data_IF_337625231087
#
_entry.id   IF_337625231087
#
_cell.length_a   1.000
_cell.length_b   1.000
_cell.length_c   1.000
_cell.angle_alpha   90.00
_cell.angle_beta   90.00
_cell.angle_gamma   90.00
#
_symmetry.space_group_name_H-M   'P 1'
#
loop_
_entity.id
_entity.type
_entity.pdbx_description
1 polymer ?
#
# COMPACT_ATOMS: atom_id res chain seq x y z
N UNK A 1 17.69 49.30 59.74
CA UNK A 1 17.66 48.73 58.68
C UNK A 1 17.59 47.46 57.92
N UNK A 2 16.11 46.83 57.58
CA UNK A 2 16.35 45.33 57.23
C UNK A 2 16.37 45.44 55.53
N UNK A 3 17.41 45.29 54.98
CA UNK A 3 16.91 44.90 53.52
C UNK A 3 16.46 43.77 52.94
N UNK A 4 15.37 43.41 52.30
CA UNK A 4 14.69 42.24 52.25
C UNK A 4 15.03 41.84 50.57
N UNK A 5 15.38 40.98 50.33
CA UNK A 5 16.06 40.73 48.99
C UNK A 5 14.67 39.45 48.60
N UNK A 6 14.00 39.76 48.08
CA UNK A 6 13.11 38.96 46.87
C UNK A 6 13.53 38.26 46.04
N UNK A 7 13.77 36.83 46.05
CA UNK A 7 14.13 36.32 44.74
C UNK A 7 13.07 35.90 44.08
N UNK A 8 12.79 36.51 42.81
CA UNK A 8 12.32 36.19 42.05
C UNK A 8 12.42 34.56 40.86
N UNK A 9 11.62 33.62 41.57
CA UNK A 9 11.43 32.45 40.42
C UNK A 9 11.51 32.55 39.57
N UNK A 10 11.94 32.85 38.43
CA UNK A 10 11.46 32.56 36.48
C UNK A 10 11.12 30.74 36.92
N UNK A 11 10.14 30.37 36.92
CA UNK A 11 9.45 29.33 36.08
C UNK A 11 9.45 29.00 34.64
N UNK A 12 10.62 28.35 33.93
CA UNK A 12 10.43 28.42 32.85
C UNK A 12 9.95 26.69 32.49
N UNK A 13 8.25 27.19 31.69
CA UNK A 13 7.89 26.28 31.34
C UNK A 13 8.25 25.87 29.83
N UNK A 14 9.13 24.74 30.32
CA UNK A 14 9.51 23.76 28.83
C UNK A 14 8.23 23.40 28.07
N UNK A 15 7.80 24.08 26.61
CA UNK A 15 7.33 22.94 25.80
C UNK A 15 7.58 22.05 25.23
N UNK A 16 7.83 20.94 25.88
CA UNK A 16 8.07 19.92 25.18
C UNK A 16 7.34 19.59 24.06
N UNK A 17 7.80 20.15 23.12
CA UNK A 17 7.02 19.32 21.86
C UNK A 17 7.45 17.82 21.76
N UNK A 18 6.01 16.94 21.83
CA UNK A 18 6.53 15.79 21.36
C UNK A 18 6.68 15.46 19.94
N UNK A 19 7.42 15.47 19.72
CA UNK A 19 7.34 14.73 18.18
C UNK A 19 6.99 13.44 18.25
N UNK A 20 5.42 13.01 17.66
CA UNK A 20 4.92 11.94 17.62
C UNK A 20 5.87 11.23 16.33
N UNK A 21 6.39 10.25 16.77
CA UNK A 21 7.49 9.29 15.93
C UNK A 21 6.02 9.05 15.03
N UNK A 22 5.76 9.37 14.10
CA UNK A 22 5.63 8.90 13.00
C UNK A 22 5.57 7.78 12.04
N UNK A 23 5.47 6.36 12.63
CA UNK A 23 5.73 5.17 12.37
C UNK A 23 4.48 4.77 11.07
N UNK A 24 5.39 5.22 10.08
CA UNK A 24 4.20 4.58 8.76
C UNK A 24 3.18 3.14 9.50
N UNK A 25 2.73 3.18 9.38
CA UNK A 25 1.49 1.45 9.54
C UNK A 25 2.36 0.68 8.95
N UNK A 26 2.47 -0.26 9.03
CA UNK A 26 2.80 -1.69 8.50
C UNK A 26 1.89 -2.61 7.74
N UNK A 27 1.70 -3.60 7.13
CA UNK A 27 0.73 -4.56 6.84
C UNK A 27 1.95 -5.84 5.87
N UNK A 28 1.27 -6.72 6.97
CA UNK A 28 1.95 -8.37 6.31
C UNK A 28 0.11 -9.02 5.49
N UNK A 29 1.03 -9.02 4.16
CA UNK A 29 0.62 -10.18 3.54
C UNK A 29 0.91 -11.10 3.36
N UNK A 30 0.43 -12.28 4.54
CA UNK A 30 0.36 -14.04 3.65
C UNK A 30 0.08 -14.54 2.60
N UNK A 31 1.18 -14.82 1.94
CA UNK A 31 0.64 -15.84 0.85
C UNK A 31 1.04 -17.52 0.53
N UNK A 32 0.68 -17.99 -0.14
CA UNK A 32 1.00 -19.59 -0.09
C UNK A 32 2.49 -19.39 -0.90
N UNK A 33 3.12 -18.59 -1.39
CA UNK A 33 4.32 -18.13 -1.24
C UNK A 33 5.23 -17.60 -0.43
N UNK A 34 4.92 -17.21 0.28
CA UNK A 34 5.24 -16.43 1.71
C UNK A 34 5.06 -14.86 1.93
N UNK A 35 5.58 -14.53 2.67
CA UNK A 35 4.82 -13.37 3.62
C UNK A 35 5.55 -12.05 2.90
N UNK A 36 4.95 -10.81 2.50
CA UNK A 36 5.33 -9.28 1.68
C UNK A 36 4.47 -8.75 3.03
N UNK A 37 5.70 -7.49 3.54
CA UNK A 37 5.39 -6.81 4.34
C UNK A 37 5.77 -5.28 3.66
N UNK A 38 4.40 -4.45 3.76
CA UNK A 38 4.28 -2.95 3.23
C UNK A 38 4.10 -2.27 4.29
N UNK A 39 5.19 -0.93 3.95
CA UNK A 39 5.16 0.35 4.64
C UNK A 39 3.88 1.01 3.77
N UNK A 40 3.40 1.51 4.57
CA UNK A 40 1.56 2.70 3.85
C UNK A 40 2.58 4.13 4.57
N UNK A 41 2.20 5.17 3.36
CA UNK A 41 2.21 6.44 3.55
C UNK A 41 1.10 7.42 3.29
N UNK A 42 0.39 7.14 4.95
CA UNK A 42 -0.75 8.23 4.86
C UNK A 42 -0.94 9.73 4.98
N UNK A 43 0.60 10.28 5.30
CA UNK A 43 0.94 11.34 4.81
C UNK A 43 0.89 12.06 3.61
N UNK A 44 1.00 11.30 2.67
CA UNK A 44 0.96 10.84 0.76
C UNK A 44 -0.03 10.69 0.39
N UNK A 45 -0.54 9.42 0.75
CA UNK A 45 -2.53 9.53 0.29
C UNK A 45 -3.53 8.64 1.49
N UNK A 46 -3.91 9.91 2.20
CA UNK A 46 -4.53 9.50 3.47
C UNK A 46 -6.36 8.41 2.70
N UNK A 47 -6.57 9.33 1.86
CA UNK A 47 -7.68 8.46 1.76
C UNK A 47 -7.48 7.12 0.90
N UNK A 48 -6.60 7.10 -0.03
CA UNK A 48 -5.93 5.37 -0.25
C UNK A 48 -5.67 4.37 0.53
N UNK A 49 -4.56 5.24 1.40
CA UNK A 49 -4.34 4.21 3.19
C UNK A 49 -5.20 3.72 3.89
N UNK A 50 -6.00 4.31 4.43
CA UNK A 50 -7.44 4.25 4.85
C UNK A 50 -8.40 3.32 3.94
N UNK A 51 -8.68 3.65 3.10
CA UNK A 51 -9.22 2.42 2.19
C UNK A 51 -8.27 1.19 2.27
N UNK A 52 -7.32 0.81 1.82
CA UNK A 52 -6.64 0.04 2.00
C UNK A 52 -6.73 -0.81 3.51
N UNK A 53 -6.24 -0.13 4.44
CA UNK A 53 -6.92 -0.22 5.94
C UNK A 53 -7.93 -1.16 6.03
N UNK A 54 -8.91 -0.09 5.72
CA UNK A 54 -10.40 -1.09 5.82
C UNK A 54 -11.11 -2.43 4.93
N UNK A 55 -9.88 -2.66 4.09
CA UNK A 55 -10.27 -3.78 3.10
C UNK A 55 -9.00 -4.97 4.26
N UNK A 56 -8.09 -4.34 4.57
CA UNK A 56 -7.07 -5.31 5.73
C UNK A 56 -8.17 -5.31 7.05
N UNK A 57 -8.42 -4.47 7.91
CA UNK A 57 -9.31 -4.86 8.65
C UNK A 57 -10.41 -5.89 8.77
N UNK A 58 -11.37 -5.54 7.87
CA UNK A 58 -12.28 -6.56 7.14
C UNK A 58 -11.86 -8.03 7.01
N UNK A 59 -10.47 -8.25 7.06
CA UNK A 59 -10.05 -9.66 6.48
C UNK A 59 -11.06 -9.93 4.68
N UNK A 60 -11.07 -8.73 4.09
CA UNK A 60 -11.54 -8.85 2.70
C UNK A 60 -10.55 -9.45 1.90
N UNK A 61 -8.86 -9.46 2.19
CA UNK A 61 -8.02 -9.84 1.33
C UNK A 61 -7.76 -10.85 1.32
N UNK A 62 -8.29 -11.74 2.42
CA UNK A 62 -7.94 -13.45 2.77
C UNK A 62 -8.93 -13.94 1.29
N UNK A 63 -7.96 -14.96 0.49
CA UNK A 63 -8.69 -15.80 -0.71
C UNK A 63 -8.63 -15.18 -1.62
N UNK A 64 -8.36 -13.87 -2.21
CA UNK A 64 -7.89 -13.30 -2.91
C UNK A 64 -6.42 -13.69 -3.51
N UNK A 65 -6.82 -13.41 -4.99
CA UNK A 65 -5.39 -14.46 -5.80
C UNK A 65 -4.86 -12.87 -6.20
N UNK A 66 -3.72 -12.98 -7.19
CA UNK A 66 -2.49 -12.31 -7.90
C UNK A 66 -3.14 -12.91 -9.37
N UNK A 67 -3.95 -12.01 -9.33
CA UNK A 67 -4.98 -12.74 -11.10
C UNK A 67 -4.17 -11.97 -11.98
N UNK A 68 -3.07 -11.33 -11.91
CA UNK A 68 -2.85 -10.37 -13.38
C UNK A 68 -0.88 -10.24 -12.60
N UNK A 69 -0.09 -11.18 -13.49
CA UNK A 69 1.30 -11.26 -13.29
C UNK A 69 1.74 -11.00 -14.50
N UNK A 70 2.77 -10.05 -14.75
CA UNK A 70 3.20 -9.21 -15.97
C UNK A 70 4.58 -9.35 -15.46
N UNK A 71 5.71 -10.43 -16.08
CA UNK A 71 7.38 -10.54 -16.01
C UNK A 71 7.54 -8.74 -16.52
N UNK A 72 8.88 -8.07 -15.71
CA UNK A 72 9.59 -6.72 -16.09
C UNK A 72 8.00 -5.80 -16.10
N UNK A 73 7.18 -6.13 -15.25
CA UNK A 73 6.04 -4.99 -15.29
C UNK A 73 5.33 -4.71 -13.46
N UNK A 74 4.70 -5.79 -12.97
CA UNK A 74 4.09 -5.60 -12.04
C UNK A 74 3.39 -7.27 -11.52
N UNK A 75 2.93 -7.23 -10.45
CA UNK A 75 1.95 -8.03 -10.02
C UNK A 75 0.83 -7.05 -9.27
N UNK A 76 -0.38 -7.97 -9.55
CA UNK A 76 -1.74 -7.38 -9.52
C UNK A 76 -2.83 -8.43 -9.03
N UNK A 77 -3.25 -8.05 -8.03
CA UNK A 77 -4.01 -8.56 -6.80
C UNK A 77 -5.32 -7.93 -6.25
N UNK A 78 -5.97 -8.58 -5.02
CA UNK A 78 -6.91 -7.89 -4.03
C UNK A 78 -8.73 -7.87 -4.52
N UNK A 79 -9.05 -8.56 -5.79
CA UNK A 79 -9.73 -8.14 -6.24
C UNK A 79 -10.90 -9.34 -6.68
N UNK A 80 -9.86 -10.68 -7.12
CA UNK A 80 -10.92 -11.98 -7.29
C UNK A 80 -10.69 -12.69 -6.12
N UNK A 81 -11.27 -13.76 -5.95
CA UNK A 81 -10.87 -15.05 -5.91
C UNK A 81 -10.79 -15.74 -6.14
N UNK A 82 -10.08 -17.16 -6.18
CA UNK A 82 -9.71 -18.24 -7.11
C UNK A 82 -10.46 -18.91 -8.06
N UNK A 83 -11.64 -18.57 -7.66
CA UNK A 83 -12.58 -18.90 -9.03
C UNK A 83 -12.76 -18.01 -10.25
N UNK A 84 -11.73 -16.75 -9.76
CA UNK A 84 -11.96 -16.00 -10.81
C UNK A 84 -13.14 -14.32 -10.90
N UNK A 85 -14.20 -14.83 -9.78
CA UNK A 85 -15.20 -14.23 -9.60
C UNK A 85 -14.45 -12.87 -8.70
N UNK A 86 -15.29 -11.99 -9.05
CA UNK A 86 -14.56 -10.44 -8.50
C UNK A 86 -15.42 -10.38 -7.08
N UNK A 87 -14.53 -9.95 -6.26
CA UNK A 87 -15.24 -9.76 -4.60
C UNK A 87 -16.04 -8.55 -4.75
N UNK A 88 -17.16 -8.26 -3.90
CA UNK A 88 -17.89 -7.14 -3.65
C UNK A 88 -17.03 -5.61 -2.92
N UNK A 89 -17.05 -5.01 -3.50
CA UNK A 89 -16.49 -3.81 -3.32
C UNK A 89 -17.20 -2.74 -2.62
N UNK A 90 -16.51 -1.83 -2.01
CA UNK A 90 -17.14 -0.61 -1.30
C UNK A 90 -16.95 0.48 -2.49
N UNK A 91 -17.40 1.81 -2.32
CA UNK A 91 -17.34 2.42 -3.37
C UNK A 91 -16.02 2.79 -3.64
N UNK A 92 -15.66 3.09 -5.16
CA UNK A 92 -14.49 3.98 -5.45
C UNK A 92 -14.28 5.29 -4.53
N UNK A 93 -12.86 5.78 -4.57
CA UNK A 93 -12.00 7.00 -4.09
C UNK A 93 -11.65 7.60 -5.11
N UNK A 94 -11.25 8.61 -4.38
CA UNK A 94 -10.80 9.95 -5.07
C UNK A 94 -9.05 9.46 -5.54
N UNK A 95 -8.60 9.68 -6.79
CA UNK A 95 -7.12 9.21 -6.85
C UNK A 95 -6.24 9.91 -6.48
N UNK A 96 -4.95 9.57 -5.94
CA UNK A 96 -4.48 10.73 -4.92
C UNK A 96 -2.82 10.44 -5.97
N UNK A 97 -3.08 10.24 -6.85
CA UNK A 97 -1.66 9.98 -7.69
C UNK A 97 -0.91 11.47 -8.13
N UNK A 98 -1.60 12.40 -7.64
CA UNK A 98 -0.52 13.43 -7.69
C UNK A 98 0.19 14.21 -6.59
N UNK A 99 0.54 12.62 -5.54
CA UNK A 99 1.17 13.21 -4.22
C UNK A 99 2.45 13.32 -4.28
N UNK A 100 2.98 13.29 -5.49
CA UNK A 100 4.56 13.23 -5.55
C UNK A 100 5.29 11.61 -5.49
N UNK A 101 4.70 10.55 -5.53
CA UNK A 101 5.25 9.52 -5.27
C UNK A 101 5.16 8.74 -6.65
N UNK A 102 6.36 8.04 -7.07
CA UNK A 102 6.82 7.76 -7.86
C UNK A 102 6.54 5.83 -8.40
N UNK A 103 6.17 5.34 -9.54
CA UNK A 103 5.32 4.03 -9.51
C UNK A 103 6.65 3.39 -9.50
N UNK A 104 8.14 3.17 -8.71
CA UNK A 104 9.66 2.35 -9.03
C UNK A 104 9.29 0.98 -8.39
N UNK A 105 10.05 0.22 -8.65
CA UNK A 105 10.21 -1.43 -7.81
C UNK A 105 10.17 -0.92 -6.68
N UNK A 106 9.00 -2.28 -6.41
CA UNK A 106 8.59 -2.22 -4.96
C UNK A 106 7.52 -1.31 -4.38
N UNK A 107 6.98 0.06 -4.96
CA UNK A 107 6.52 0.50 -4.43
C UNK A 107 4.67 -0.29 -4.90
N UNK A 108 3.89 0.11 -3.79
CA UNK A 108 2.01 -0.41 -4.40
C UNK A 108 1.72 0.75 -4.56
N UNK A 109 0.68 0.53 -5.80
CA UNK A 109 -0.36 1.36 -6.16
C UNK A 109 -1.66 0.94 -6.48
N UNK A 110 -2.73 2.04 -6.15
CA UNK A 110 -3.74 1.08 -6.59
C UNK A 110 -4.33 0.78 -8.30
N UNK A 111 -4.96 0.00 -8.26
CA UNK A 111 -5.53 -0.47 -9.57
C UNK A 111 -6.56 0.33 -10.04
N UNK A 112 -7.17 0.69 -11.53
CA UNK A 112 -8.05 1.45 -11.67
C UNK A 112 -8.82 1.02 -12.97
N UNK A 113 -10.02 1.50 -13.61
CA UNK A 113 -10.21 1.47 -15.25
C UNK A 113 -9.51 2.65 -15.58
N UNK A 114 -10.07 3.00 -16.89
CA UNK A 114 -10.41 4.25 -17.12
C UNK A 114 -10.51 5.60 -16.55
N UNK A 115 -11.57 5.63 -15.74
CA UNK A 115 -11.59 6.42 -15.28
C UNK A 115 -10.70 6.56 -13.65
N UNK A 116 -10.49 7.85 -13.78
CA UNK A 116 -9.33 8.45 -12.63
C UNK A 116 -9.30 7.81 -11.18
N UNK A 117 -10.81 8.29 -11.08
CA UNK A 117 -10.96 8.03 -9.31
C UNK A 117 -12.48 6.69 -9.35
N UNK A 118 -12.02 5.74 -10.00
CA UNK A 118 -12.31 4.46 -9.69
C UNK A 118 -11.99 3.34 -9.29
N UNK A 119 -10.76 3.38 -8.30
CA UNK A 119 -9.93 2.65 -7.35
C UNK A 119 -10.74 1.99 -6.32
N UNK A 120 -10.99 0.79 -6.06
CA UNK A 120 -11.98 0.24 -5.01
C UNK A 120 -10.99 -0.60 -4.19
N UNK A 121 -10.64 -1.84 -4.47
CA UNK A 121 -9.78 -2.98 -3.82
C UNK A 121 -8.47 -3.58 -3.89
N UNK A 122 -8.14 -3.03 -5.30
CA UNK A 122 -7.20 -4.09 -6.30
C UNK A 122 -6.18 -2.73 -6.10
N UNK A 123 -5.29 -3.59 -5.90
CA UNK A 123 -3.81 -3.20 -6.00
C UNK A 123 -2.97 -4.00 -6.81
N UNK A 124 -2.00 -3.21 -7.13
CA UNK A 124 -0.49 -3.96 -7.92
C UNK A 124 0.58 -3.40 -6.75
N UNK A 125 1.56 -4.29 -7.33
CA UNK A 125 3.33 -4.02 -6.44
C UNK A 125 4.34 -4.15 -7.68
N UNK A 126 4.75 -2.64 -8.15
CA UNK A 126 5.68 -2.75 -9.21
C UNK A 126 7.28 -3.80 -8.93
N UNK A 127 7.55 -4.38 -9.89
CA UNK A 127 8.83 -5.43 -9.97
C UNK A 127 9.72 -4.53 -10.93
N UNK A 128 9.43 -3.39 -11.40
CA UNK A 128 10.16 -2.55 -12.45
C UNK A 128 9.73 -1.29 -12.18
N UNK A 129 11.05 -0.24 -12.21
CA UNK A 129 10.60 1.36 -12.60
C UNK A 129 9.37 1.21 -13.62
N UNK A 130 8.26 1.81 -13.01
CA UNK A 130 7.44 1.92 -14.47
C UNK A 130 6.82 3.65 -14.21
N UNK A 131 7.77 4.63 -14.75
CA UNK A 131 7.70 5.79 -14.45
C UNK A 131 6.29 6.42 -15.65
N UNK A 132 6.05 5.66 -17.07
CA UNK A 132 5.09 5.49 -17.89
C UNK A 132 3.37 5.64 -16.48
N UNK A 133 3.22 5.06 -15.63
CA UNK A 133 2.16 4.82 -14.48
C UNK A 133 1.87 6.30 -13.86
N UNK A 134 3.21 7.12 -13.72
CA UNK A 134 3.14 8.20 -13.08
C UNK A 134 1.93 9.46 -13.57
N UNK A 135 1.73 10.12 -12.47
CA UNK A 135 1.08 11.32 -12.29
C UNK A 135 1.56 12.21 -13.09
N UNK A 136 0.72 12.72 -14.60
CA UNK A 136 1.11 13.76 -15.24
C UNK A 136 0.83 15.26 -15.20
N UNK A 137 -0.16 15.00 -15.74
CA UNK A 137 -1.68 15.59 -15.33
C UNK A 137 -2.68 15.58 -15.07
N UNK A 138 -4.13 16.53 -15.08
CA UNK A 138 -5.14 15.52 -14.72
C UNK A 138 -6.19 15.17 -15.36
N UNK A 139 -5.63 14.84 -16.76
CA UNK A 139 -6.67 14.29 -18.37
C UNK A 139 -6.71 12.68 -17.61
N UNK A 140 -7.64 11.89 -18.44
CA UNK A 140 -8.10 10.78 -17.71
C UNK A 140 -6.90 9.49 -17.74
N UNK A 141 -5.98 9.70 -18.98
CA UNK A 141 -4.75 9.40 -19.49
C UNK A 141 -3.66 9.95 -18.98
N UNK A 142 -3.19 11.12 -18.43
CA UNK A 142 -2.03 11.47 -17.47
C UNK A 142 -2.50 11.64 -16.11
N UNK A 143 -3.57 11.44 -15.66
CA UNK A 143 -3.75 11.00 -13.97
C UNK A 143 -3.21 10.02 -12.86
N UNK A 144 -2.66 8.73 -14.02
CA UNK A 144 -1.69 7.60 -13.43
C UNK A 144 -2.04 7.17 -12.35
N UNK A 145 -1.04 6.30 -11.68
CA UNK A 145 -1.75 5.72 -10.35
C UNK A 145 -0.74 5.80 -9.13
N UNK A 146 -1.74 5.86 -8.21
CA UNK A 146 -1.53 5.93 -6.97
C UNK A 146 -0.49 5.33 -6.19
N UNK A 147 0.59 5.49 -6.48
CA UNK A 147 1.67 4.89 -4.98
C UNK A 147 0.97 5.22 -3.77
N UNK A 148 1.18 4.51 -2.82
CA UNK A 148 0.67 4.86 -1.06
C UNK A 148 1.54 3.97 -0.02
N UNK A 149 2.41 3.49 -0.75
CA UNK A 149 3.20 2.88 0.06
C UNK A 149 4.44 2.08 -0.98
N UNK A 150 4.86 1.26 0.03
CA UNK A 150 6.27 0.15 -0.71
C UNK A 150 6.78 -1.62 -0.12
N UNK A 151 6.89 -2.07 -0.32
CA UNK A 151 7.69 -3.12 0.08
C UNK A 151 8.52 -2.76 1.15
N UNK A 152 8.61 -3.29 2.57
CA UNK A 152 9.80 -3.42 3.06
C UNK A 152 10.48 -4.80 3.49
N UNK A 153 9.37 -5.76 3.33
CA UNK A 153 10.11 -7.03 3.58
C UNK A 153 9.42 -7.87 2.45
N UNK A 154 10.48 -9.06 1.92
CA UNK A 154 9.46 -10.09 0.95
C UNK A 154 9.54 -9.68 -0.49
N UNK A 155 10.54 -8.73 -0.90
CA UNK A 155 10.43 -8.37 -2.21
C UNK A 155 10.99 -9.82 -2.78
N UNK A 156 11.62 -10.93 -2.41
CA UNK A 156 11.60 -11.96 -2.82
C UNK A 156 10.62 -12.85 -3.50
N UNK A 157 9.93 -12.92 -2.35
CA UNK A 157 8.42 -13.29 -2.32
C UNK A 157 7.72 -12.54 -3.87
N UNK A 158 7.85 -11.66 -3.97
CA UNK A 158 7.02 -10.58 -4.73
C UNK A 158 7.96 -11.25 -6.03
N UNK A 159 9.43 -11.53 -6.52
CA UNK A 159 10.06 -11.98 -7.38
C UNK A 159 9.50 -13.09 -7.61
N UNK A 160 9.16 -13.79 -6.92
CA UNK A 160 8.82 -15.60 -6.93
C UNK A 160 7.31 -15.36 -7.79
N UNK A 161 6.45 -14.82 -6.98
CA UNK A 161 5.16 -14.12 -7.61
C UNK A 161 5.49 -13.93 -9.20
N UNK A 162 5.91 -13.05 -9.25
CA UNK A 162 6.38 -11.96 -10.85
C UNK A 162 6.65 -13.52 -11.95
N UNK A 163 7.77 -14.64 -11.14
CA UNK A 163 8.51 -15.25 -12.29
C UNK A 163 7.42 -16.53 -12.61
N UNK A 164 6.10 -16.63 -11.98
CA UNK A 164 4.92 -17.44 -12.00
C UNK A 164 4.69 -17.78 -13.44
N UNK A 165 4.68 -19.40 -14.44
CA UNK A 165 3.52 -19.21 -15.38
C UNK A 165 2.73 -18.63 -15.41
N UNK A 166 2.10 -18.36 -16.28
CA UNK A 166 0.81 -17.19 -17.10
C UNK A 166 -0.11 -18.02 -17.86
N UNK A 167 -0.98 -18.41 -17.93
CA UNK A 167 -1.93 -18.52 -18.75
C UNK A 167 -3.51 -17.39 -19.03
N UNK A 168 -3.94 -17.79 -19.99
CA UNK A 168 -5.68 -17.03 -20.32
C UNK A 168 -6.56 -18.09 -18.93
N UNK A 169 -7.68 -17.35 -18.31
CA UNK A 169 -8.41 -18.00 -17.05
C UNK A 169 -9.12 -17.16 -17.53
N UNK A 170 -10.91 -17.52 -17.43
CA UNK A 170 -11.72 -17.20 -17.51
C UNK A 170 -12.14 -15.90 -18.03
N UNK A 171 -11.36 -15.69 -19.54
CA UNK A 171 -11.12 -14.37 -20.15
C UNK A 171 -10.42 -13.60 -19.97
N UNK A 172 -9.64 -13.78 -18.83
CA UNK A 172 -8.35 -12.61 -18.31
C UNK A 172 -7.30 -13.41 -18.99
N UNK A 173 -6.14 -12.67 -19.08
CA UNK A 173 -4.54 -12.72 -19.34
C UNK A 173 -4.01 -12.98 -18.67
N UNK A 174 -2.65 -13.19 -18.48
CA UNK A 174 -1.41 -12.56 -17.45
C UNK A 174 -1.76 -13.36 -16.18
N UNK A 175 -2.81 -14.18 -16.10
CA UNK A 175 -3.44 -15.18 -14.64
C UNK A 175 -2.36 -16.09 -14.66
N UNK A 176 -1.26 -16.46 -13.12
CA UNK A 176 -0.67 -17.49 -12.91
C UNK A 176 -1.43 -18.65 -12.78
N UNK A 177 -1.16 -19.87 -13.47
CA UNK A 177 -1.19 -21.32 -13.66
C UNK A 177 -1.74 -21.86 -12.46
N UNK A 178 -0.72 -21.39 -11.38
CA UNK A 178 -1.50 -22.07 -10.36
C UNK A 178 -1.76 -20.67 -9.24
N UNK A 179 -2.69 -20.46 -8.54
CA UNK A 179 -3.34 -19.30 -8.13
C UNK A 179 -2.44 -19.37 -6.73
N UNK A 180 -1.80 -17.60 -6.99
CA UNK A 180 -1.37 -17.08 -5.64
C UNK A 180 -2.22 -16.66 -4.87
N UNK A 181 -2.25 -17.35 -3.65
CA UNK A 181 -3.43 -16.47 -2.76
C UNK A 181 -2.75 -16.12 -1.69
N UNK A 182 -3.47 -14.74 -1.07
CA UNK A 182 -3.27 -13.85 0.02
C UNK A 182 -4.33 -14.60 1.24
N UNK A 183 -3.29 -15.68 1.83
CA UNK A 183 -3.75 -16.65 3.09
C UNK A 183 -4.50 -15.13 4.27
N UNK A 184 -3.52 -14.36 3.93
CA UNK A 184 -4.32 -13.44 5.54
C UNK A 184 -3.44 -12.20 4.74
N UNK A 185 -4.17 -11.23 5.59
CA UNK A 185 -3.51 -9.42 5.38
C UNK A 185 -4.01 -9.00 6.66
N UNK A 186 -2.99 -8.62 7.40
CA UNK A 186 -2.96 -7.57 8.73
C UNK A 186 -2.32 -6.53 9.02
N UNK A 187 -2.74 -5.58 9.89
CA UNK A 187 -1.94 -4.47 10.52
C UNK A 187 -1.22 -5.15 11.22
N UNK A 188 0.42 -4.71 10.94
CA UNK A 188 1.34 -5.27 12.14
C UNK A 188 1.91 -3.88 12.70
N UNK A 189 1.44 -3.87 14.20
CA UNK A 189 2.23 -2.97 14.79
C UNK A 189 3.71 -3.32 15.59
N UNK A 190 4.51 -2.28 15.06
CA UNK A 190 5.96 -2.40 15.10
C UNK A 190 6.51 -2.33 16.61
N UNK A 191 6.97 -3.29 17.42
CA UNK A 191 7.35 -3.48 18.89
C UNK A 191 8.35 -2.45 18.89
N UNK A 192 8.63 -1.86 20.07
CA UNK A 192 9.78 -0.43 20.79
C UNK A 192 10.79 -0.75 20.14
N UNK A 193 11.33 -2.25 20.06
CA UNK A 193 12.34 -2.59 19.92
C UNK A 193 12.96 -3.03 18.80
N UNK A 194 12.18 -1.85 17.65
CA UNK A 194 12.58 -2.15 16.18
C UNK A 194 13.11 -1.08 15.56
N UNK A 195 12.82 -0.37 16.10
CA UNK A 195 13.45 1.13 16.00
C UNK A 195 15.21 1.15 16.77
N UNK A 196 15.90 1.24 15.75
CA UNK A 196 17.23 1.55 15.61
C UNK A 196 17.65 1.79 14.49
#
# INVERSE_FOLDING_TARGET
MAVSLASLFLLVCGVQSSHADSTHPRVSLETNLGTIVIELYPDKAPATVKNFLAYVDAGFFAGTIFHRVIKGFMIQGGGFGEDMQPKPTQKPILNEANNGLLNLRGTIAMARTSQPHSATSQFFINTKDNQFLNHKDKTSQGWGYCVFGKVVEGMDVVDAIESQKTTSRAGYQDVPDHPVTIVKAEQITLSPQEVH
#
